data_IF_139166088315
#
_entry.id   IF_139166088315
#
_cell.length_a   1.000
_cell.length_b   1.000
_cell.length_c   1.000
_cell.angle_alpha   90.00
_cell.angle_beta   90.00
_cell.angle_gamma   90.00
#
_symmetry.space_group_name_H-M   'P 1'
#
loop_
_entity.id
_entity.type
_entity.pdbx_description
1 polymer ?
#
# COMPACT_ATOMS: atom_id res chain seq x y z
N UNK A 1 12.37 -20.07 -15.72
CA UNK A 1 13.28 -19.97 -14.61
C UNK A 1 11.69 -20.31 -13.33
N UNK A 2 12.40 -20.85 -12.66
CA UNK A 2 11.47 -21.34 -10.92
C UNK A 2 11.27 -19.98 -10.67
N UNK A 3 10.46 -19.27 -10.28
CA UNK A 3 10.40 -18.19 -9.33
C UNK A 3 10.94 -19.11 -8.15
N UNK A 4 11.63 -17.89 -7.76
CA UNK A 4 12.34 -18.39 -6.32
C UNK A 4 11.03 -18.32 -5.20
N UNK A 5 10.70 -19.13 -4.60
CA UNK A 5 9.39 -19.48 -3.00
C UNK A 5 9.75 -18.74 -1.74
N UNK A 6 8.73 -17.82 -1.66
CA UNK A 6 9.18 -16.95 -0.46
C UNK A 6 10.06 -17.46 0.77
N UNK A 7 10.32 -18.34 0.91
CA UNK A 7 10.33 -19.37 2.14
C UNK A 7 12.41 -20.22 1.82
N UNK A 8 12.83 -19.75 0.70
CA UNK A 8 14.22 -19.81 0.06
C UNK A 8 14.53 -18.57 -0.69
N UNK A 9 13.86 -17.36 -0.29
CA UNK A 9 14.26 -15.97 -0.36
C UNK A 9 14.99 -15.52 0.51
N UNK A 10 16.13 -14.79 0.71
CA UNK A 10 16.83 -13.99 1.73
C UNK A 10 17.08 -12.97 1.57
N UNK A 11 16.89 -12.42 0.52
CA UNK A 11 16.79 -10.95 -0.63
C UNK A 11 15.70 -10.22 0.00
N UNK A 12 15.65 -9.04 0.91
CA UNK A 12 14.97 -8.26 1.20
C UNK A 12 13.65 -7.68 0.35
N UNK A 13 14.34 -7.27 -0.60
CA UNK A 13 13.80 -6.59 -2.10
C UNK A 13 12.85 -7.56 -2.93
N UNK A 14 13.51 -8.80 -3.43
CA UNK A 14 12.99 -10.04 -3.80
C UNK A 14 11.89 -10.60 -3.10
N UNK A 15 12.03 -10.16 -1.50
CA UNK A 15 10.70 -10.78 -0.13
C UNK A 15 9.75 -9.97 -1.27
N UNK A 16 9.82 -8.88 -0.71
CA UNK A 16 8.96 -7.50 -1.14
C UNK A 16 8.18 -7.79 -1.98
N UNK A 17 8.68 -8.02 -3.64
CA UNK A 17 8.14 -8.25 -5.17
C UNK A 17 7.39 -9.72 -4.99
N UNK A 18 7.71 -10.47 -4.58
CA UNK A 18 6.66 -11.84 -3.96
C UNK A 18 5.93 -11.80 -3.20
N UNK A 19 5.52 -11.52 -1.58
CA UNK A 19 4.53 -10.75 -1.46
C UNK A 19 3.54 -9.38 -1.90
N UNK A 20 4.08 -8.49 -2.60
CA UNK A 20 3.56 -7.60 -3.59
C UNK A 20 3.10 -8.16 -4.60
N UNK A 21 3.69 -9.57 -5.08
CA UNK A 21 2.68 -10.06 -6.34
C UNK A 21 1.81 -11.02 -5.80
N UNK A 22 1.98 -11.53 -4.66
CA UNK A 22 0.73 -13.06 -3.65
C UNK A 22 -0.40 -11.46 -3.48
N UNK A 23 0.01 -10.20 -3.16
CA UNK A 23 -1.07 -9.29 -3.13
C UNK A 23 -2.04 -9.31 -4.19
N UNK A 24 -1.39 -8.61 -5.75
CA UNK A 24 -2.40 -8.80 -6.48
C UNK A 24 -2.68 -9.49 -6.76
N UNK A 25 -2.32 -10.76 -6.87
CA UNK A 25 -2.96 -11.90 -7.20
C UNK A 25 -4.39 -12.78 -6.73
N UNK A 26 -4.65 -12.09 -4.90
CA UNK A 26 -5.13 -12.33 -4.13
C UNK A 26 -6.56 -11.59 -4.23
N UNK A 27 -6.29 -10.15 -4.89
CA UNK A 27 -7.58 -8.77 -4.63
C UNK A 27 -7.84 -9.27 -5.99
N UNK A 28 -6.97 -9.74 -7.47
CA UNK A 28 -8.02 -10.00 -8.36
C UNK A 28 -8.82 -10.66 -8.27
N UNK A 29 -8.54 -12.04 -7.48
CA UNK A 29 -9.08 -13.27 -7.13
C UNK A 29 -10.24 -13.10 -6.28
N UNK A 30 -10.16 -12.36 -5.55
CA UNK A 30 -11.57 -11.60 -4.65
C UNK A 30 -12.47 -10.68 -5.21
N UNK A 31 -12.24 -10.00 -6.29
CA UNK A 31 -12.79 -9.33 -6.77
C UNK A 31 -13.38 -10.30 -7.83
N UNK A 32 -13.18 -11.05 -8.58
CA UNK A 32 -13.57 -12.48 -9.67
C UNK A 32 -14.63 -12.68 -8.50
N UNK A 33 -14.30 -13.33 -7.48
CA UNK A 33 -15.04 -14.08 -6.16
C UNK A 33 -16.60 -14.03 -5.42
N UNK A 34 -16.50 -12.41 -5.64
CA UNK A 34 -17.37 -11.35 -5.32
C UNK A 34 -18.07 -10.57 -6.36
N UNK A 35 -17.79 -11.20 -7.86
CA UNK A 35 -18.66 -10.59 -8.81
C UNK A 35 -18.25 -9.00 -8.87
N UNK A 36 -17.61 -8.46 -7.98
CA UNK A 36 -17.45 -7.05 -8.46
C UNK A 36 -16.69 -6.62 -9.85
N UNK A 37 -17.45 -5.74 -10.87
CA UNK A 37 -16.61 -5.21 -11.41
C UNK A 37 -15.51 -4.49 -11.41
N UNK A 38 -14.45 -5.28 -12.45
CA UNK A 38 -13.42 -4.50 -12.23
C UNK A 38 -12.87 -2.95 -13.15
N UNK A 39 -13.85 -2.56 -13.42
CA UNK A 39 -13.49 -1.12 -14.16
C UNK A 39 -14.36 -0.10 -13.53
N UNK A 40 -15.67 -0.92 -12.26
CA UNK A 40 -16.21 0.26 -11.57
C UNK A 40 -15.17 0.16 -10.25
N UNK A 41 -14.46 -0.90 -9.92
CA UNK A 41 -14.22 -1.19 -8.54
C UNK A 41 -12.94 -0.39 -7.94
N UNK A 42 -13.35 0.70 -6.93
CA UNK A 42 -12.50 1.41 -6.79
C UNK A 42 -11.34 0.58 -5.54
N UNK A 43 -9.87 1.01 -5.36
CA UNK A 43 -8.69 0.71 -4.54
C UNK A 43 -8.69 1.78 -3.89
N UNK A 44 -9.21 1.36 -2.17
CA UNK A 44 -9.51 2.64 -1.48
C UNK A 44 -8.21 2.41 -0.67
N UNK A 45 -7.31 3.57 -0.04
CA UNK A 45 -6.07 3.44 0.17
C UNK A 45 -6.05 4.47 1.46
N UNK A 46 -5.11 3.89 2.68
CA UNK A 46 -5.28 5.00 3.93
C UNK A 46 -4.11 5.65 3.89
N UNK A 47 -3.35 5.65 2.81
CA UNK A 47 -1.91 6.75 2.37
C UNK A 47 -2.66 8.53 2.87
N UNK A 48 -1.55 8.60 3.62
CA UNK A 48 -1.32 9.89 4.96
C UNK A 48 0.15 10.74 3.57
N UNK A 49 -0.48 12.22 4.33
CA UNK A 49 0.55 13.39 3.54
C UNK A 49 1.74 13.02 3.51
N UNK A 50 2.91 12.18 5.12
CA UNK A 50 3.50 12.05 5.04
C UNK A 50 4.02 11.05 4.15
N UNK A 51 3.30 9.71 3.28
CA UNK A 51 3.44 8.90 2.50
C UNK A 51 3.71 9.14 0.97
N UNK A 52 2.98 10.33 1.13
CA UNK A 52 3.56 11.16 -0.58
C UNK A 52 4.51 12.05 -0.34
N UNK A 53 4.90 12.63 0.64
CA UNK A 53 6.18 13.51 0.56
C UNK A 53 7.73 12.85 0.10
N UNK A 54 7.30 11.55 1.14
CA UNK A 54 8.25 10.42 0.76
C UNK A 54 8.39 9.69 -0.62
N UNK A 55 6.91 9.25 -1.19
CA UNK A 55 6.71 8.83 -2.35
C UNK A 55 7.46 9.77 -3.50
N UNK A 56 7.65 11.29 -2.98
CA UNK A 56 7.54 11.97 -4.42
C UNK A 56 9.12 12.46 -4.01
N UNK A 57 10.15 12.25 -3.25
CA UNK A 57 11.25 12.15 -2.71
C UNK A 57 12.31 10.96 -3.50
N UNK A 58 12.12 9.64 -3.90
CA UNK A 58 12.51 9.30 -4.29
C UNK A 58 12.21 9.60 -6.09
N UNK A 59 11.11 10.09 -6.31
CA UNK A 59 11.30 10.52 -7.96
C UNK A 59 12.04 11.70 -8.25
N UNK A 60 12.32 12.49 -6.93
CA UNK A 60 13.10 13.80 -7.15
C UNK A 60 14.51 13.58 -6.95
N UNK A 61 15.69 12.61 -6.44
CA UNK A 61 16.65 12.38 -5.63
C UNK A 61 17.00 11.31 -7.13
N UNK A 62 17.87 11.49 -8.16
CA UNK A 62 18.70 10.57 -8.97
C UNK A 62 19.87 10.25 -8.82
N UNK A 63 20.25 10.84 -7.54
CA UNK A 63 21.50 10.50 -6.58
C UNK A 63 21.44 9.55 -4.97
N UNK A 64 20.11 9.61 -4.94
CA UNK A 64 19.92 8.88 -3.51
C UNK A 64 19.64 7.16 -4.07
N UNK A 65 20.61 6.49 -3.29
CA UNK A 65 20.37 4.80 -3.40
C UNK A 65 19.06 5.00 -2.77
N UNK A 66 18.01 4.23 -3.66
CA UNK A 66 16.78 3.66 -3.57
C UNK A 66 16.31 3.29 -2.19
N UNK A 67 16.33 4.34 -1.35
CA UNK A 67 16.06 3.78 0.38
C UNK A 67 14.48 3.41 0.40
N UNK A 68 14.26 1.89 -0.54
CA UNK A 68 13.10 1.49 -0.23
C UNK A 68 11.98 1.63 -1.37
N UNK A 69 11.91 0.60 -1.34
CA UNK A 69 10.36 0.89 -2.77
C UNK A 69 9.33 1.49 -1.55
N UNK A 70 8.55 2.60 -1.46
CA UNK A 70 7.40 2.31 -0.86
C UNK A 70 6.33 1.70 -0.86
N UNK A 71 6.00 1.20 -0.48
CA UNK A 71 5.07 -0.38 -0.23
C UNK A 71 3.81 0.26 -0.91
N UNK A 72 3.24 1.28 -0.29
CA UNK A 72 1.72 1.74 -1.18
C UNK A 72 1.36 2.30 -2.56
N UNK A 73 3.09 2.08 -3.31
CA UNK A 73 3.36 2.43 -4.91
C UNK A 73 3.49 1.33 -5.50
N UNK A 74 2.91 0.19 -5.79
CA UNK A 74 3.57 -1.05 -6.53
C UNK A 74 2.96 -0.70 -8.29
N UNK A 75 3.29 -1.13 -9.25
CA UNK A 75 2.94 -0.97 -10.06
C UNK A 75 2.12 -1.17 -10.17
N UNK A 76 1.32 -2.02 -9.90
CA UNK A 76 -0.66 -2.02 -9.62
C UNK A 76 -1.19 -1.35 -9.23
N UNK A 77 -1.16 -0.47 -7.94
CA UNK A 77 -1.30 0.65 -7.67
C UNK A 77 -1.05 2.25 -8.39
N UNK A 78 -0.42 2.08 -9.21
CA UNK A 78 0.09 3.28 -10.33
C UNK A 78 -0.71 3.09 -11.58
N UNK A 79 -1.10 1.63 -11.90
CA UNK A 79 -2.01 1.31 -12.90
C UNK A 79 -3.09 1.45 -12.91
N UNK A 80 -3.34 1.31 -11.39
CA UNK A 80 -5.34 1.72 -10.98
C UNK A 80 -4.91 3.04 -10.84
N UNK A 81 -4.32 3.89 -10.55
CA UNK A 81 -4.29 5.40 -10.39
C UNK A 81 -4.23 6.23 -11.48
N UNK A 82 -3.65 5.69 -12.79
CA UNK A 82 -3.62 6.18 -14.16
C UNK A 82 -5.47 6.00 -14.57
N UNK A 83 -5.94 4.61 -13.91
CA UNK A 83 -7.02 4.84 -14.42
C UNK A 83 -8.37 4.73 -13.87
N UNK A 84 -7.92 5.97 -12.62
CA UNK A 84 -8.71 6.96 -11.69
C UNK A 84 -9.60 5.76 -10.61
N UNK A 85 -9.17 4.42 -10.36
CA UNK A 85 -9.29 3.65 -9.75
C UNK A 85 -8.93 3.27 -8.29
N UNK A 86 -8.12 4.74 -7.62
CA UNK A 86 -7.65 4.91 -6.56
C UNK A 86 -8.11 5.39 -6.02
N UNK A 87 -8.52 5.43 -4.67
CA UNK A 87 -8.66 6.48 -4.05
C UNK A 87 -8.13 7.05 -2.60
N UNK A 88 -7.67 8.18 -2.22
CA UNK A 88 -6.54 7.87 -0.65
C UNK A 88 -7.76 9.37 -0.24
N UNK A 89 -8.42 9.18 0.78
CA UNK A 89 -9.30 9.76 1.52
C UNK A 89 -8.73 10.70 2.32
N UNK A 90 -7.40 9.24 3.22
CA UNK A 90 -6.58 10.23 4.27
C UNK A 90 -5.57 10.83 3.89
N UNK A 91 -5.17 11.63 2.29
CA UNK A 91 -3.42 12.13 1.94
C UNK A 91 -3.76 13.63 2.26
N UNK A 92 -4.23 13.88 3.00
CA UNK A 92 -3.81 15.41 3.43
C UNK A 92 -3.87 15.36 4.53
N UNK A 93 -3.86 14.29 5.67
CA UNK A 93 -4.01 14.45 7.31
C UNK A 93 -2.92 13.69 7.51
N UNK A 94 -2.02 14.13 8.59
CA UNK A 94 -1.16 13.76 9.44
C UNK A 94 -1.88 12.58 10.55
N UNK A 95 -0.83 11.94 11.22
CA UNK A 95 -0.84 10.79 11.98
C UNK A 95 -1.91 10.86 13.11
N UNK A 96 -1.42 12.22 13.83
CA UNK A 96 -2.38 12.78 14.79
C UNK A 96 -4.12 13.10 14.40
N UNK A 97 -3.73 13.82 13.22
CA UNK A 97 -5.51 14.08 12.72
C UNK A 97 -6.13 12.90 12.27
N UNK A 98 -5.66 11.02 12.03
CA UNK A 98 -6.09 10.44 11.66
C UNK A 98 -6.62 9.37 12.89
N UNK A 99 -5.69 9.36 14.08
CA UNK A 99 -6.08 9.02 15.17
C UNK A 99 -7.34 9.88 15.62
N UNK A 100 -7.61 11.27 16.00
CA UNK A 100 -8.85 11.67 15.88
C UNK A 100 -9.85 11.63 15.32
N UNK A 101 -9.72 11.41 14.01
CA UNK A 101 -10.58 10.80 13.08
C UNK A 101 -11.37 9.67 13.66
N UNK A 102 -10.64 8.63 13.94
CA UNK A 102 -10.44 7.21 14.22
C UNK A 102 -11.72 7.47 15.61
N UNK A 103 -11.59 7.99 16.47
CA UNK A 103 -12.03 8.17 17.78
C UNK A 103 -13.00 8.96 17.19
N UNK A 104 -13.44 9.50 16.69
CA UNK A 104 -14.79 10.80 15.93
C UNK A 104 -15.69 9.27 15.37
N UNK A 105 -15.22 8.60 14.76
CA UNK A 105 -15.85 7.22 13.65
C UNK A 105 -16.01 5.85 14.91
N UNK A 106 -15.67 5.96 15.86
CA UNK A 106 -16.14 4.88 17.09
C UNK A 106 -15.05 3.72 17.01
N UNK A 107 -14.09 4.07 16.43
CA UNK A 107 -12.87 2.76 16.41
C UNK A 107 -12.26 2.76 17.91
N UNK A 108 -12.38 2.00 18.38
CA UNK A 108 -11.56 1.44 19.70
C UNK A 108 -10.12 1.77 19.51
N UNK A 109 -9.86 2.70 21.03
CA UNK A 109 -8.68 3.05 21.58
C UNK A 109 -7.32 2.20 21.09
N UNK A 110 -7.70 0.69 21.46
CA UNK A 110 -6.23 -0.04 21.06
C UNK A 110 -6.32 -0.49 19.51
N UNK A 111 -7.05 0.31 18.77
CA UNK A 111 -6.67 -0.24 17.17
C UNK A 111 -6.44 1.52 16.70
N UNK A 112 -6.46 2.27 17.33
CA UNK A 112 -6.37 4.21 17.23
C UNK A 112 -4.84 4.25 17.35
N UNK A 113 -4.16 3.43 18.51
CA UNK A 113 -3.24 4.07 19.01
C UNK A 113 -2.03 2.38 18.97
N UNK A 114 -2.73 1.44 17.91
CA UNK A 114 -1.06 0.37 17.44
C UNK A 114 0.04 1.12 17.30
N UNK A 115 0.93 0.26 17.30
CA UNK A 115 2.30 0.98 16.82
C UNK A 115 1.56 -0.01 15.10
N UNK A 116 2.68 1.37 14.33
CA UNK A 116 2.65 0.73 12.90
C UNK A 116 3.67 -0.38 12.66
N UNK A 117 3.33 -1.13 11.88
CA UNK A 117 3.41 -2.89 11.62
C UNK A 117 3.42 -2.71 9.92
N UNK A 118 5.14 -2.86 9.44
CA UNK A 118 5.78 -3.17 7.72
C UNK A 118 4.55 -4.31 7.28
N UNK A 119 4.29 -3.64 5.97
CA UNK A 119 3.76 -4.37 5.22
C UNK A 119 4.64 -6.06 4.59
N UNK A 120 5.41 -6.19 4.74
CA UNK A 120 6.02 -7.31 4.48
C UNK A 120 6.21 -8.09 6.12
N UNK A 121 5.88 -7.98 7.02
CA UNK A 121 6.32 -7.97 8.36
C UNK A 121 7.52 -7.86 8.62
#
# INVERSE_FOLDING_TARGET
>A
TKSKTLKDTTDPEEKRAIIGDAFIQLRNREIERLGLDADTTVLAMGTLRPDLIESASELASVNAKVIKTHHNDTPLVRELRKRGQVIEPLKELHKDEVRELGHKLGAPDELVWRHPFPGPG
#
